data_IF_352519345693
#
_entry.id   IF_352519345693
#
_cell.length_a   1.000
_cell.length_b   1.000
_cell.length_c   1.000
_cell.angle_alpha   90.00
_cell.angle_beta   90.00
_cell.angle_gamma   90.00
#
_symmetry.space_group_name_H-M   'P 1'
#
loop_
_entity.id
_entity.type
_entity.pdbx_description
1 polymer ?
#
# COMPACT_ATOMS: atom_id res chain seq x y z
N UNK A 1 -15.27 -18.34 -24.40
CA UNK A 1 -14.75 -19.16 -24.14
C UNK A 1 -14.21 -18.75 -23.12
N UNK A 2 -14.30 -18.98 -21.40
CA UNK A 2 -12.97 -18.91 -20.99
C UNK A 2 -11.73 -19.31 -20.67
N UNK A 3 -10.81 -19.15 -21.38
CA UNK A 3 -10.00 -19.73 -21.47
C UNK A 3 -8.82 -19.28 -20.18
N UNK A 4 -9.20 -20.00 -18.79
CA UNK A 4 -8.57 -19.73 -17.98
C UNK A 4 -6.27 -19.16 -18.31
N UNK A 5 -5.95 -20.49 -19.21
CA UNK A 5 -4.85 -20.17 -19.83
C UNK A 5 -4.29 -18.91 -20.44
N UNK A 6 -5.14 -18.34 -20.65
CA UNK A 6 -5.15 -16.74 -21.76
C UNK A 6 -5.22 -15.85 -20.70
N UNK A 7 -5.71 -16.01 -19.48
CA UNK A 7 -5.48 -15.05 -18.64
C UNK A 7 -4.44 -15.15 -17.77
N UNK A 8 -4.49 -16.35 -17.49
CA UNK A 8 -2.50 -16.47 -16.92
C UNK A 8 -1.27 -16.22 -17.50
N UNK A 9 -1.60 -16.04 -18.75
CA UNK A 9 -0.77 -15.44 -19.89
C UNK A 9 -0.67 -14.29 -19.85
N UNK A 10 -1.71 -12.97 -19.84
CA UNK A 10 -1.83 -11.85 -20.15
C UNK A 10 -0.86 -11.50 -18.85
N UNK A 11 -1.64 -12.15 -17.61
CA UNK A 11 -0.91 -11.73 -16.01
C UNK A 11 0.12 -11.84 -16.11
N UNK A 12 0.77 -13.00 -16.99
CA UNK A 12 2.34 -13.31 -16.62
C UNK A 12 3.01 -11.67 -18.04
N UNK A 13 2.34 -11.34 -18.64
CA UNK A 13 3.04 -10.12 -19.61
C UNK A 13 2.74 -9.20 -18.90
N UNK A 14 1.51 -8.74 -18.14
CA UNK A 14 1.78 -7.48 -17.10
C UNK A 14 2.81 -7.89 -16.42
N UNK A 15 2.54 -8.59 -15.70
CA UNK A 15 4.06 -8.53 -14.36
C UNK A 15 4.92 -9.14 -15.11
N UNK A 16 5.41 -9.60 -15.91
CA UNK A 16 6.87 -8.83 -17.16
C UNK A 16 7.08 -7.55 -17.34
N UNK A 17 6.34 -6.84 -17.97
CA UNK A 17 6.36 -5.76 -18.21
C UNK A 17 6.51 -4.29 -16.90
N UNK A 18 6.02 -4.47 -15.61
CA UNK A 18 5.83 -4.00 -14.67
C UNK A 18 6.90 -4.17 -13.55
N UNK A 19 7.36 -4.84 -13.85
CA UNK A 19 8.07 -5.99 -12.72
C UNK A 19 9.73 -4.90 -12.40
N UNK A 20 10.16 -4.72 -14.03
CA UNK A 20 11.32 -4.05 -13.75
C UNK A 20 11.38 -2.73 -13.61
N UNK A 21 10.00 -1.76 -13.75
CA UNK A 21 9.76 -0.67 -12.82
C UNK A 21 9.43 -0.61 -11.24
N UNK A 22 8.67 -1.59 -11.13
CA UNK A 22 8.68 -1.96 -9.56
C UNK A 22 9.94 -2.37 -9.04
N UNK A 23 11.05 -2.80 -9.12
CA UNK A 23 12.09 -3.39 -9.05
C UNK A 23 12.84 -2.05 -8.50
N UNK A 24 13.01 -0.90 -9.65
CA UNK A 24 13.88 0.00 -9.61
C UNK A 24 13.18 0.92 -8.55
N UNK A 25 11.75 1.03 -8.58
CA UNK A 25 10.80 2.03 -7.54
C UNK A 25 11.84 1.63 -5.94
N UNK A 26 11.69 -0.28 -5.90
CA UNK A 26 11.52 -0.63 -4.80
C UNK A 26 13.12 -0.19 -3.81
N UNK A 27 14.03 -0.22 -4.65
CA UNK A 27 15.66 0.33 -5.04
C UNK A 27 15.52 1.37 -4.23
N UNK A 28 14.73 2.25 -4.76
CA UNK A 28 15.06 3.79 -4.47
C UNK A 28 13.92 3.87 -3.52
N UNK A 29 13.21 3.00 -2.88
CA UNK A 29 12.28 2.55 -1.63
C UNK A 29 11.01 4.02 -1.75
N UNK A 30 10.30 3.73 -2.93
CA UNK A 30 9.95 5.32 -3.55
C UNK A 30 8.36 4.44 -3.42
N UNK A 31 7.95 4.30 -2.45
CA UNK A 31 6.62 3.63 -2.14
C UNK A 31 5.29 4.39 -2.88
N UNK A 32 5.52 5.97 -2.95
CA UNK A 32 4.22 6.90 -3.73
C UNK A 32 4.00 6.06 -4.94
N UNK A 33 5.17 6.69 -5.67
CA UNK A 33 5.06 5.68 -7.07
C UNK A 33 4.80 4.53 -7.35
N UNK A 34 4.89 3.64 -6.81
CA UNK A 34 5.16 2.10 -6.49
C UNK A 34 3.56 1.87 -6.36
N UNK A 35 2.95 2.79 -5.34
CA UNK A 35 1.49 2.54 -5.74
C UNK A 35 0.68 3.10 -6.38
N UNK A 36 1.03 4.42 -7.30
CA UNK A 36 0.34 4.58 -8.30
C UNK A 36 0.60 3.67 -9.35
N UNK A 37 1.59 3.41 -9.61
CA UNK A 37 1.99 2.03 -10.76
C UNK A 37 1.37 1.32 -10.35
N UNK A 38 0.95 0.17 -9.39
CA UNK A 38 -0.38 -0.82 -8.64
C UNK A 38 -1.36 -1.05 -8.84
N UNK A 39 -1.86 0.89 -8.63
CA UNK A 39 -3.30 1.49 -9.39
C UNK A 39 -3.37 0.91 -10.63
N UNK A 40 -2.80 2.02 -11.44
CA UNK A 40 -2.67 1.49 -12.68
C UNK A 40 -2.53 0.35 -13.13
N UNK A 41 -1.84 -0.71 -13.01
CA UNK A 41 -2.14 -2.17 -12.71
C UNK A 41 -3.43 -3.22 -12.41
N UNK A 42 -3.66 -2.49 -11.75
CA UNK A 42 -4.55 -3.13 -11.17
C UNK A 42 -6.16 -2.53 -12.07
N UNK A 43 -6.25 -1.53 -12.56
CA UNK A 43 -7.12 -0.88 -13.89
C UNK A 43 -7.00 -1.58 -14.76
N UNK A 44 -5.86 -1.78 -15.66
CA UNK A 44 -5.27 -2.92 -16.24
C UNK A 44 -6.13 -4.31 -16.64
N UNK A 45 -5.70 -4.81 -15.33
CA UNK A 45 -6.36 -6.07 -15.34
C UNK A 45 -8.30 -6.31 -15.03
N UNK A 46 -8.47 -5.24 -14.35
CA UNK A 46 -9.95 -5.45 -14.37
C UNK A 46 -10.29 -4.89 -15.47
N UNK A 47 -9.98 -4.01 -16.89
CA UNK A 47 -10.04 -3.93 -18.25
C UNK A 47 -10.12 -4.96 -19.39
N UNK A 48 -9.14 -5.75 -18.61
CA UNK A 48 -8.63 -6.71 -19.37
C UNK A 48 -9.48 -7.89 -20.21
N UNK A 49 -10.78 -8.42 -19.38
CA UNK A 49 -11.22 -9.47 -19.09
C UNK A 49 -10.92 -10.59 -18.52
N UNK A 50 -9.96 -10.25 -18.18
CA UNK A 50 -9.42 -11.81 -16.59
C UNK A 50 -10.93 -11.92 -15.98
N UNK A 51 -11.21 -13.61 -15.81
CA UNK A 51 -11.82 -13.88 -15.11
C UNK A 51 -11.76 -13.22 -13.22
N UNK A 52 -13.28 -12.94 -13.34
CA UNK A 52 -13.41 -12.71 -11.34
C UNK A 52 -13.03 -13.55 -10.73
N UNK A 53 -13.02 -14.75 -10.77
CA UNK A 53 -12.48 -15.93 -10.26
C UNK A 53 -10.85 -15.78 -9.96
N UNK A 54 -10.18 -15.43 -10.39
CA UNK A 54 -9.11 -14.70 -10.35
C UNK A 54 -8.62 -13.34 -9.55
N UNK A 55 -9.46 -12.54 -9.87
CA UNK A 55 -9.20 -11.15 -9.29
C UNK A 55 -10.00 -11.15 -7.98
N UNK A 56 -11.19 -11.44 -7.16
CA UNK A 56 -11.92 -11.95 -5.84
C UNK A 56 -10.93 -12.27 -5.08
N UNK A 57 -10.21 -13.12 -5.48
CA UNK A 57 -9.24 -14.30 -4.27
C UNK A 57 -8.25 -13.21 -3.61
N UNK A 58 -7.55 -12.70 -5.35
CA UNK A 58 -6.12 -11.84 -5.27
C UNK A 58 -6.63 -10.48 -4.06
N UNK A 59 -8.07 -9.97 -4.12
CA UNK A 59 -8.42 -8.54 -3.76
C UNK A 59 -8.75 -9.00 -2.37
N UNK A 60 -9.50 -10.11 -1.92
CA UNK A 60 -9.65 -10.72 -0.37
C UNK A 60 -8.23 -10.79 0.27
N UNK A 61 -7.46 -11.38 -0.28
CA UNK A 61 -5.84 -11.69 0.24
C UNK A 61 -5.25 -9.97 0.77
N UNK A 62 -5.19 -9.50 -0.26
CA UNK A 62 -5.17 -7.95 0.16
C UNK A 62 -5.67 -7.36 1.01
N UNK A 63 -6.69 -7.01 1.21
CA UNK A 63 -7.87 -6.70 1.96
C UNK A 63 -7.44 -6.92 3.11
N UNK A 64 -7.21 -8.46 3.64
CA UNK A 64 -7.45 -9.08 4.63
C UNK A 64 -5.89 -9.10 5.38
N UNK A 65 -4.50 -9.09 4.33
CA UNK A 65 -3.39 -8.80 4.59
C UNK A 65 -2.80 -6.96 5.45
N UNK A 66 -3.76 -6.39 4.60
CA UNK A 66 -3.70 -4.61 5.21
C UNK A 66 -4.39 -4.39 6.35
N UNK A 67 -6.08 -5.49 6.45
CA UNK A 67 -6.62 -4.84 7.77
C UNK A 67 -5.87 -5.97 9.21
N UNK A 68 -5.10 -7.06 8.41
CA UNK A 68 -4.64 -7.68 9.56
C UNK A 68 -3.30 -6.87 10.03
N UNK A 69 -2.70 -6.31 9.32
CA UNK A 69 -1.37 -5.40 9.43
C UNK A 69 -2.18 -4.49 10.38
N UNK A 70 -3.03 -3.24 9.83
CA UNK A 70 -3.47 -2.86 10.47
C UNK A 70 -3.77 -2.93 12.26
N UNK A 71 -4.79 -3.89 12.30
CA UNK A 71 -5.44 -4.23 13.47
C UNK A 71 -3.97 -4.86 14.32
N UNK A 72 -3.09 -5.70 13.47
CA UNK A 72 -1.65 -5.49 14.49
C UNK A 72 -1.05 -4.35 15.37
N UNK A 73 -0.63 -3.45 14.38
CA UNK A 73 -0.13 -2.10 14.24
C UNK A 73 -0.80 -1.39 15.45
N UNK A 74 -2.05 -1.60 15.31
CA UNK A 74 -2.86 -0.67 16.63
C UNK A 74 -3.03 -0.61 17.46
N UNK A 75 -2.23 -2.45 17.74
CA UNK A 75 -2.46 -2.93 19.39
C UNK A 75 -1.69 -2.43 20.32
N UNK A 76 -1.75 -2.79 21.48
CA UNK A 76 -1.00 -1.98 22.26
C UNK A 76 0.36 -2.96 22.41
N UNK A 77 1.02 -3.64 22.02
CA UNK A 77 2.17 -4.09 21.89
C UNK A 77 2.66 -4.52 20.80
N UNK A 78 1.75 -4.08 19.84
CA UNK A 78 2.03 -4.21 18.27
C UNK A 78 3.35 -3.51 17.54
N UNK A 79 3.60 -2.18 17.92
CA UNK A 79 5.02 -1.58 17.64
C UNK A 79 6.17 -2.08 17.73
N UNK A 80 6.06 -2.70 19.13
CA UNK A 80 7.02 -3.51 19.92
C UNK A 80 7.40 -4.84 18.73
N UNK A 81 6.40 -5.46 18.07
CA UNK A 81 6.73 -6.31 17.43
C UNK A 81 7.00 -5.97 16.40
N UNK A 82 6.65 -5.00 16.10
CA UNK A 82 7.37 -4.57 14.74
C UNK A 82 8.72 -4.06 14.78
N UNK A 83 9.15 -3.66 15.60
CA UNK A 83 10.48 -3.06 15.92
C UNK A 83 11.20 -4.07 16.02
N UNK A 84 10.80 -5.44 16.55
CA UNK A 84 11.49 -6.66 16.85
C UNK A 84 11.92 -7.12 15.40
N UNK A 85 10.81 -7.09 14.60
CA UNK A 85 11.14 -7.73 13.05
C UNK A 85 12.10 -7.10 12.66
N UNK A 86 12.63 -5.38 12.49
CA UNK A 86 13.64 -4.87 12.18
C UNK A 86 13.15 -3.75 11.70
N UNK A 87 11.67 -3.01 12.20
CA UNK A 87 11.70 -2.32 11.44
C UNK A 87 11.46 -0.74 11.77
N UNK A 88 12.32 0.11 11.33
CA UNK A 88 13.11 1.12 11.87
C UNK A 88 11.54 2.55 12.34
N UNK A 89 12.31 3.18 13.66
CA UNK A 89 11.69 3.53 14.87
C UNK A 89 10.86 4.86 13.95
N UNK A 90 11.77 5.35 13.05
CA UNK A 90 11.64 6.19 11.66
C UNK A 90 10.01 5.82 11.16
N UNK A 91 10.21 5.06 10.68
CA UNK A 91 8.91 4.07 10.04
C UNK A 91 8.11 3.80 10.90
N UNK A 92 7.53 3.35 11.56
CA UNK A 92 6.93 3.41 12.91
C UNK A 92 6.33 4.67 13.07
N UNK A 93 7.18 5.95 13.45
CA UNK A 93 6.73 7.17 13.76
C UNK A 93 5.92 7.60 12.25
N UNK A 94 6.51 7.73 11.43
CA UNK A 94 5.77 8.23 10.28
C UNK A 94 4.34 7.31 10.38
N UNK A 95 3.87 6.15 9.91
CA UNK A 95 3.04 5.57 10.32
C UNK A 95 2.02 5.79 11.25
N UNK A 96 2.47 6.09 12.59
CA UNK A 96 1.93 6.74 13.77
C UNK A 96 0.93 8.08 13.57
N UNK A 97 2.39 8.50 13.04
CA UNK A 97 1.97 10.25 12.90
C UNK A 97 0.61 10.17 11.76
N UNK A 98 0.82 9.40 10.26
CA UNK A 98 -0.02 9.59 9.53
C UNK A 98 -1.92 9.05 10.07
N UNK A 99 -1.78 7.92 10.96
CA UNK A 99 -2.93 7.67 11.81
C UNK A 99 -3.49 8.38 12.42
N UNK A 100 -2.80 9.07 13.53
CA UNK A 100 -2.87 9.93 14.43
C UNK A 100 -2.55 11.68 14.33
N UNK A 101 -2.74 12.16 12.97
CA UNK A 101 -1.52 13.47 13.03
C UNK A 101 -1.60 14.67 13.42
N UNK A 102 -2.56 14.87 14.45
CA UNK A 102 -3.05 15.60 15.76
C UNK A 102 -1.83 15.59 17.28
N UNK A 103 -1.84 14.52 17.21
CA UNK A 103 -1.02 13.85 18.44
C UNK A 103 0.48 13.87 18.33
N UNK A 104 0.61 14.53 16.87
CA UNK A 104 2.16 14.51 16.47
C UNK A 104 2.16 16.02 15.86
N UNK A 105 1.46 17.60 16.02
CA UNK A 105 1.17 18.27 15.56
C UNK A 105 2.19 19.22 15.56
N UNK A 106 3.18 19.39 16.73
CA UNK A 106 4.48 19.84 16.96
C UNK A 106 5.35 19.04 16.86
N UNK A 107 5.20 18.19 16.11
CA UNK A 107 6.65 17.16 15.45
C UNK A 107 6.49 16.82 14.21
N UNK A 108 6.35 15.45 14.32
CA UNK A 108 6.77 15.15 12.93
C UNK A 108 6.03 15.09 11.55
N UNK A 109 4.26 15.46 12.44
CA UNK A 109 3.31 15.55 11.40
C UNK A 109 3.03 17.30 11.09
N UNK A 110 4.05 18.15 11.78
CA UNK A 110 3.33 19.73 11.40
C UNK A 110 3.29 20.04 10.52
N UNK A 111 3.91 20.11 9.96
CA UNK A 111 3.76 20.56 8.18
C UNK A 111 2.06 20.09 7.58
N UNK A 112 1.93 18.69 8.07
CA UNK A 112 0.42 18.33 7.30
C UNK A 112 -0.47 19.16 8.30
N UNK A 113 -0.02 18.89 9.88
CA UNK A 113 -1.63 19.45 10.72
C UNK A 113 -1.85 21.21 10.51
N UNK A 114 -0.78 21.46 10.05
CA UNK A 114 -1.02 23.21 9.78
C UNK A 114 -1.69 23.15 8.90
N UNK A 115 -1.28 22.92 7.81
CA UNK A 115 -1.95 22.67 6.36
C UNK A 115 -3.55 21.74 6.67
N UNK A 116 -3.93 20.99 7.14
CA UNK A 116 -5.50 20.70 7.64
C UNK A 116 -6.20 22.11 8.55
N UNK A 117 -5.30 22.72 9.65
CA UNK A 117 -5.85 23.62 10.07
C UNK A 117 -6.17 25.19 9.15
N UNK A 118 -5.22 24.87 8.58
CA UNK A 118 -5.29 26.35 7.53
C UNK A 118 -6.43 26.47 6.32
N UNK A 119 -7.06 24.97 6.02
CA UNK A 119 -7.88 24.20 5.02
C UNK A 119 -9.41 25.02 5.75
N UNK A 120 -9.53 24.51 7.30
CA UNK A 120 -10.52 24.89 8.48
C UNK A 120 -10.53 26.75 8.64
N UNK A 121 -9.40 26.88 9.01
CA UNK A 121 -9.86 28.53 9.60
C UNK A 121 -9.58 29.62 7.89
N UNK A 122 -10.36 29.36 7.06
CA UNK A 122 -10.86 30.09 5.89
C UNK A 122 -11.51 30.84 5.99
#
# INVERSE_FOLDING_TARGET
>A
EDNLKNDWKLLGVFALITLPVMILLGLQKDLGTAMVFSAILAGLILLSGISWWIILPVVIVVTVVIAGFLALFLSPHGKDIFYSLGMDTYQINRISAWLDPFSYAKSIAYQQTQGMISIGSG
#
